data_IF_378503486158
#
_entry.id   IF_378503486158
#
_cell.length_a   1.000
_cell.length_b   1.000
_cell.length_c   1.000
_cell.angle_alpha   90.00
_cell.angle_beta   90.00
_cell.angle_gamma   90.00
#
_symmetry.space_group_name_H-M   'P 1'
#
loop_
_entity.id
_entity.type
_entity.pdbx_description
1 polymer ?
#
# COMPACT_ATOMS: atom_id res chain seq x y z
N UNK A 1 8.10 14.10 10.63
CA UNK A 1 7.83 15.04 10.03
C UNK A 1 7.03 13.81 8.51
N UNK A 2 7.83 12.99 7.99
CA UNK A 2 7.59 12.09 6.94
C UNK A 2 6.74 10.82 7.77
N UNK A 3 6.49 10.91 8.69
CA UNK A 3 5.91 9.47 9.10
C UNK A 3 4.52 10.11 9.90
N UNK A 4 4.19 11.17 10.04
CA UNK A 4 3.11 11.96 10.45
C UNK A 4 2.10 12.51 8.86
N UNK A 5 2.82 12.64 7.53
CA UNK A 5 2.44 13.24 6.51
C UNK A 5 2.24 11.88 5.57
N UNK A 6 2.28 10.80 5.76
CA UNK A 6 2.46 9.42 4.70
C UNK A 6 0.90 8.97 6.03
N UNK A 7 1.09 9.00 7.04
CA UNK A 7 -0.02 8.81 7.91
C UNK A 7 -1.40 9.24 7.63
N UNK A 8 -1.44 10.97 7.73
CA UNK A 8 -2.37 11.16 7.56
C UNK A 8 -2.94 11.13 5.94
N UNK A 9 -1.77 10.80 4.74
CA UNK A 9 -2.36 10.60 3.72
C UNK A 9 -3.02 9.31 3.52
N UNK A 10 -2.38 8.15 3.80
CA UNK A 10 -2.81 6.81 4.53
C UNK A 10 -4.35 6.81 4.81
N UNK A 11 -4.98 7.76 5.84
CA UNK A 11 -5.99 8.04 6.64
C UNK A 11 -7.02 8.51 5.40
N UNK A 12 -6.79 9.27 4.57
CA UNK A 12 -7.76 9.53 3.46
C UNK A 12 -7.98 9.29 2.13
N UNK A 13 -7.43 7.69 2.19
CA UNK A 13 -7.02 7.21 1.06
C UNK A 13 -8.87 6.13 1.56
N UNK A 14 -9.08 5.76 -0.02
CA UNK A 14 -10.33 4.95 -0.20
C UNK A 14 -9.98 3.37 -0.06
N UNK A 15 -10.14 3.32 0.83
CA UNK A 15 -9.63 0.96 0.78
C UNK A 15 -10.72 0.36 0.40
N UNK A 16 -10.78 -0.50 -0.21
CA UNK A 16 -11.47 -1.74 -0.76
C UNK A 16 -10.93 -2.94 0.04
N UNK A 17 -12.07 -4.00 0.71
CA UNK A 17 -11.62 -4.47 1.32
C UNK A 17 -11.36 -6.13 0.18
N UNK A 18 -10.57 -6.79 0.41
CA UNK A 18 -10.60 -7.91 -0.56
C UNK A 18 -10.10 -8.99 -0.24
N UNK A 19 -10.42 -9.89 -0.64
CA UNK A 19 -9.95 -11.57 -0.32
C UNK A 19 -8.28 -11.75 -0.89
N UNK A 20 -7.37 -11.96 -0.44
CA UNK A 20 -6.32 -11.86 -0.67
C UNK A 20 -5.82 -13.11 -1.45
N UNK A 21 -6.74 -14.19 -1.39
CA UNK A 21 -6.79 -15.38 -2.65
C UNK A 21 -7.32 -14.68 -3.50
N UNK A 22 -8.17 -13.66 -3.94
CA UNK A 22 -8.34 -12.86 -4.88
C UNK A 22 -8.13 -12.19 -5.71
N UNK A 23 -7.00 -11.87 -5.19
CA UNK A 23 -5.78 -10.47 -5.44
C UNK A 23 -4.90 -11.06 -7.05
N UNK A 24 -5.38 -9.90 -7.82
CA UNK A 24 -4.30 -10.34 -8.97
C UNK A 24 -3.47 -9.19 -9.38
N UNK A 25 -2.28 -10.03 -10.07
CA UNK A 25 -1.30 -8.74 -10.48
C UNK A 25 -2.00 -7.45 -11.51
N UNK A 26 -2.74 -7.91 -12.20
CA UNK A 26 -3.65 -6.50 -12.83
C UNK A 26 -4.23 -5.81 -11.59
N UNK A 27 -4.96 -6.63 -10.79
CA UNK A 27 -5.56 -5.17 -9.72
C UNK A 27 -4.92 -4.64 -8.99
N UNK A 28 -3.65 -4.95 -8.71
CA UNK A 28 -2.51 -4.27 -8.12
C UNK A 28 -2.01 -3.04 -9.03
N UNK A 29 -1.92 -3.68 -10.45
CA UNK A 29 -1.07 -2.67 -11.59
C UNK A 29 -1.90 -1.57 -11.99
N UNK A 30 -3.17 -1.69 -11.65
CA UNK A 30 -4.27 -0.65 -11.80
C UNK A 30 -4.79 -0.16 -10.34
N UNK A 31 -3.94 0.29 -9.21
CA UNK A 31 -4.52 0.73 -8.06
C UNK A 31 -3.48 2.41 -8.79
N UNK A 32 -5.13 2.73 -8.66
CA UNK A 32 -4.82 4.70 -9.00
C UNK A 32 -4.43 5.16 -7.49
N UNK A 33 -3.67 6.34 -7.60
CA UNK A 33 -3.81 7.65 -6.55
C UNK A 33 -4.87 7.51 -5.64
N UNK A 34 -4.46 7.50 -4.36
CA UNK A 34 -5.34 7.66 -3.31
C UNK A 34 -6.58 6.20 -3.19
N UNK A 35 -6.08 5.15 -4.18
CA UNK A 35 -7.26 3.93 -3.82
C UNK A 35 -6.34 3.11 -2.92
N UNK A 36 -6.51 2.07 -2.43
CA UNK A 36 -5.80 0.83 -1.61
C UNK A 36 -6.80 -0.60 -1.73
N UNK A 37 -6.46 -1.49 -1.36
CA UNK A 37 -7.03 -2.47 -0.85
C UNK A 37 -6.45 -3.08 0.77
N UNK A 38 -7.61 -3.46 1.17
CA UNK A 38 -7.27 -4.29 2.77
C UNK A 38 -7.64 -5.80 2.78
N UNK A 39 -6.31 -6.34 2.90
CA UNK A 39 -6.14 -8.06 2.74
C UNK A 39 -6.76 -8.57 3.90
N UNK A 40 -7.83 -8.68 4.61
CA UNK A 40 -7.48 -9.12 6.01
C UNK A 40 -6.94 -10.80 5.81
N UNK A 41 -6.27 -10.52 6.97
CA UNK A 41 -5.16 -12.59 7.16
C UNK A 41 -5.15 -12.60 8.47
N UNK A 42 -4.97 -13.78 8.52
CA UNK A 42 -4.86 -14.48 10.48
C UNK A 42 -5.03 -13.92 10.98
N UNK A 43 -4.00 -12.77 11.05
CA UNK A 43 -3.22 -12.29 12.35
C UNK A 43 -3.41 -10.50 12.19
N UNK A 44 -3.17 -9.99 11.27
CA UNK A 44 -3.28 -9.03 10.92
C UNK A 44 -4.12 -8.21 9.32
N UNK A 45 -4.32 -7.63 9.65
CA UNK A 45 -5.16 -6.78 7.57
C UNK A 45 -3.67 -6.50 7.79
N UNK A 46 -3.12 -6.61 6.25
CA UNK A 46 -2.47 -6.21 5.20
C UNK A 46 -2.98 -5.23 3.93
N UNK A 47 -2.25 -3.85 4.18
CA UNK A 47 -2.73 -2.79 3.80
C UNK A 47 -2.16 -2.43 2.50
N UNK A 48 -2.74 -2.53 1.31
CA UNK A 48 -1.86 -2.55 -0.29
C UNK A 48 -2.15 -1.34 -0.68
N UNK A 49 -1.15 -0.31 -1.25
CA UNK A 49 -1.13 0.82 -1.89
C UNK A 49 -0.07 0.72 -2.75
N UNK A 50 -0.30 1.85 -3.18
CA UNK A 50 0.69 2.52 -4.62
C UNK A 50 2.13 3.10 -3.68
N UNK A 51 3.48 3.04 -4.14
CA UNK A 51 4.39 3.79 -3.13
C UNK A 51 4.50 4.80 -3.10
N UNK A 52 4.24 5.55 -2.36
CA UNK A 52 4.39 7.15 -1.83
C UNK A 52 5.79 7.87 -1.52
N UNK A 53 6.03 8.73 -2.61
CA UNK A 53 7.32 9.37 -1.89
C UNK A 53 6.91 10.75 -1.58
N UNK A 54 7.39 11.64 -0.30
CA UNK A 54 6.71 12.56 -0.24
C UNK A 54 8.22 14.07 -0.78
N UNK A 55 8.36 14.41 -1.14
CA UNK A 55 9.38 15.07 -1.59
C UNK A 55 9.26 16.89 -1.17
N UNK A 56 10.05 17.41 -0.65
CA UNK A 56 10.31 19.16 -0.56
C UNK A 56 10.35 19.76 -1.63
N UNK A 57 9.80 20.28 -2.71
CA UNK A 57 9.49 21.54 -3.72
C UNK A 57 9.24 22.76 -3.72
N UNK A 58 10.72 23.42 -3.27
CA UNK A 58 10.65 25.12 -2.59
C UNK A 58 9.69 25.46 -1.11
N UNK A 59 10.40 24.22 -0.93
CA UNK A 59 8.84 24.07 0.97
C UNK A 59 8.17 24.03 0.80
N UNK A 60 7.29 23.46 -0.08
CA UNK A 60 5.85 22.58 -0.05
C UNK A 60 6.16 21.30 -0.03
N UNK A 61 5.96 20.16 0.66
CA UNK A 61 5.81 18.84 0.72
C UNK A 61 4.83 18.46 -0.20
N UNK A 62 5.26 18.10 -1.54
CA UNK A 62 4.69 17.35 -2.77
C UNK A 62 4.82 15.74 -2.43
N UNK A 63 3.75 15.00 -2.45
CA UNK A 63 3.49 13.97 -2.98
C UNK A 63 3.80 13.36 -4.41
N UNK A 64 4.23 12.53 -4.59
CA UNK A 64 5.13 11.91 -5.90
C UNK A 64 4.53 10.12 -5.68
N UNK A 65 3.95 10.02 -6.36
CA UNK A 65 3.67 8.25 -7.10
C UNK A 65 4.48 7.69 -7.70
N UNK A 66 5.18 6.12 -7.03
CA UNK A 66 5.83 5.18 -7.89
C UNK A 66 5.07 4.95 -8.92
N UNK A 67 5.79 4.90 -10.25
CA UNK A 67 5.02 4.45 -11.33
C UNK A 67 4.97 2.84 -11.66
N UNK A 68 5.89 2.02 -10.95
CA UNK A 68 6.04 0.61 -10.55
C UNK A 68 5.75 0.00 -9.28
N UNK A 69 5.93 0.55 -8.38
CA UNK A 69 6.13 0.28 -6.66
C UNK A 69 4.94 0.40 -6.15
N UNK A 70 4.91 -0.64 -5.53
CA UNK A 70 3.55 -0.52 -3.90
C UNK A 70 4.02 -0.77 -3.03
N UNK A 71 3.59 -0.61 -1.86
CA UNK A 71 3.97 -0.68 -0.72
C UNK A 71 2.63 -1.71 0.06
N UNK A 72 2.98 -2.41 0.97
CA UNK A 72 2.03 -2.87 2.44
C UNK A 72 2.68 -2.61 3.23
N UNK A 73 1.39 -2.09 4.26
CA UNK A 73 0.97 -1.12 4.96
C UNK A 73 0.59 -2.16 6.21
N UNK A 74 1.29 -2.08 7.55
CA UNK A 74 0.38 -2.93 9.01
C UNK A 74 -0.95 -1.93 9.28
N UNK A 75 -1.60 -2.24 10.00
CA UNK A 75 -2.71 -1.98 10.56
C UNK A 75 -2.40 -0.63 11.44
N UNK A 76 -1.01 -0.03 11.28
CA UNK A 76 -0.92 1.13 12.30
C UNK A 76 -0.55 2.18 10.64
N UNK A 77 -1.17 2.15 9.69
CA UNK A 77 -0.36 2.54 8.41
C UNK A 77 1.41 2.47 8.64
N UNK A 78 1.93 1.77 8.83
CA UNK A 78 3.55 1.48 9.29
C UNK A 78 3.88 0.70 7.65
N UNK A 79 4.80 1.38 6.67
CA UNK A 79 5.31 0.44 5.39
C UNK A 79 6.07 -0.51 6.47
N UNK A 80 5.77 -2.12 6.02
CA UNK A 80 6.41 -3.20 6.69
C UNK A 80 7.13 -3.88 5.38
N UNK A 81 6.62 -4.07 3.72
CA UNK A 81 6.96 -3.69 2.82
C UNK A 81 6.60 -3.06 1.53
N UNK A 82 7.73 -3.01 0.42
CA UNK A 82 7.81 -2.31 -0.79
C UNK A 82 8.35 -3.45 -1.98
N UNK A 83 7.81 -3.41 -2.69
CA UNK A 83 8.03 -4.32 -3.94
C UNK A 83 6.85 -3.88 -5.63
N UNK A 84 7.60 -4.46 -6.56
CA UNK A 84 6.40 -4.78 -7.46
C UNK A 84 4.93 -5.44 -7.35
N UNK A 85 4.18 -5.49 -8.23
CA UNK A 85 2.45 -6.33 -8.28
C UNK A 85 3.37 -7.84 -7.35
N UNK A 86 4.23 -8.38 -8.59
CA UNK A 86 4.19 -9.57 -8.39
C UNK A 86 5.01 -9.90 -6.48
N UNK A 87 5.61 -9.02 -6.14
CA UNK A 87 6.23 -9.39 -5.30
C UNK A 87 5.03 -9.09 -3.86
N UNK A 88 4.45 -8.09 -4.19
CA UNK A 88 3.15 -8.14 -3.08
C UNK A 88 2.25 -9.36 -3.23
N UNK A 89 1.78 -9.67 -4.19
CA UNK A 89 0.89 -10.88 -3.93
C UNK A 89 2.15 -11.77 -3.73
N UNK A 90 3.48 -12.03 -3.55
CA UNK A 90 3.58 -13.18 -2.92
C UNK A 90 3.77 -13.07 -1.41
N UNK A 91 3.81 -11.83 -1.24
CA UNK A 91 3.90 -10.80 0.52
C UNK A 91 2.86 -12.00 0.45
N UNK A 92 1.99 -11.38 0.74
CA UNK A 92 0.01 -11.24 0.77
C UNK A 92 -0.06 -12.82 0.96
N UNK A 93 0.35 -13.55 -0.09
CA UNK A 93 0.18 -15.12 -0.09
C UNK A 93 0.77 -15.71 1.15
N UNK A 94 2.42 -15.71 1.26
CA UNK A 94 2.90 -15.97 2.04
C UNK A 94 1.89 -15.65 3.98
N UNK A 95 1.52 -14.75 4.12
CA UNK A 95 0.50 -14.19 5.14
C UNK A 95 -0.95 -15.31 5.36
N UNK A 96 -0.91 -15.62 4.16
CA UNK A 96 -2.43 -16.35 4.09
C UNK A 96 -1.93 -17.93 4.41
N UNK A 97 -1.41 -18.15 3.27
CA UNK A 97 -0.96 -19.80 3.34
C UNK A 97 -0.31 -20.46 4.58
N UNK A 98 0.41 -19.24 5.94
CA UNK A 98 1.31 -19.28 6.97
C UNK A 98 -0.14 -19.92 8.11
#
# INVERSE_FOLDING_TARGET
MNNEMNKKYIEHMNFEQVDGNTLTIEQIENLMSKKGFVCPTRTTDLWISRKLSIIDVLGIPTVMESTSEYMILDSFGMSIWNDDATGIIEYVKGFIEG
#
